data_IF_765990147965
#
_entry.id   IF_765990147965
#
_cell.length_a   1.000
_cell.length_b   1.000
_cell.length_c   1.000
_cell.angle_alpha   90.00
_cell.angle_beta   90.00
_cell.angle_gamma   90.00
#
_symmetry.space_group_name_H-M   'P 1'
#
loop_
_entity.id
_entity.type
_entity.pdbx_description
1 polymer ?
#
# COMPACT_ATOMS: atom_id res chain seq x y z
N UNK A 1 13.84 -11.76 12.42
CA UNK A 1 13.39 -11.16 11.35
C UNK A 1 12.25 -11.61 9.95
N UNK A 2 12.42 -12.69 9.96
CA UNK A 2 10.78 -13.17 8.84
C UNK A 2 9.70 -11.88 9.12
N UNK A 3 9.28 -11.97 10.29
CA UNK A 3 8.17 -11.18 10.41
C UNK A 3 8.44 -9.73 10.38
N UNK A 4 9.84 -8.98 10.10
CA UNK A 4 9.67 -7.58 10.23
C UNK A 4 9.86 -7.57 8.04
N UNK A 5 10.20 -8.83 7.67
CA UNK A 5 10.63 -8.51 5.93
C UNK A 5 9.37 -8.23 5.78
N UNK A 6 8.19 -9.62 6.58
CA UNK A 6 6.48 -9.71 5.85
C UNK A 6 6.00 -8.35 6.24
N UNK A 7 6.38 -7.58 7.56
CA UNK A 7 5.61 -6.34 7.58
C UNK A 7 6.17 -5.28 6.80
N UNK A 8 7.28 -5.28 6.18
CA UNK A 8 8.28 -4.96 5.07
C UNK A 8 7.34 -4.60 3.82
N UNK A 9 6.97 -6.12 3.75
CA UNK A 9 6.39 -6.75 2.43
C UNK A 9 5.02 -6.18 2.53
N UNK A 10 4.29 -5.80 3.62
CA UNK A 10 3.04 -5.15 3.82
C UNK A 10 3.16 -3.95 3.49
N UNK A 11 4.03 -3.31 3.56
CA UNK A 11 3.82 -2.18 3.39
C UNK A 11 4.33 -1.48 1.95
N UNK A 12 5.20 -2.27 1.33
CA UNK A 12 5.53 -2.20 -0.17
C UNK A 12 4.89 -2.40 -1.14
N UNK A 13 3.93 -1.93 -1.72
CA UNK A 13 2.79 -2.43 -2.38
C UNK A 13 2.89 -1.03 -3.95
N UNK A 14 1.30 -1.21 -4.37
CA UNK A 14 1.37 -0.55 -5.51
C UNK A 14 0.86 0.91 -4.85
N UNK A 15 0.97 1.16 -3.98
CA UNK A 15 1.01 2.75 -3.41
C UNK A 15 2.03 3.43 -3.80
N UNK A 16 3.34 2.79 -3.29
CA UNK A 16 4.80 3.22 -3.57
C UNK A 16 4.80 3.67 -5.15
N UNK A 17 4.47 2.46 -6.29
CA UNK A 17 4.67 2.45 -7.36
C UNK A 17 4.18 3.10 -7.95
N UNK A 18 3.40 2.95 -7.39
CA UNK A 18 1.83 3.44 -8.94
C UNK A 18 1.42 5.29 -7.72
N UNK A 19 0.83 4.70 -6.88
CA UNK A 19 -0.13 5.79 -6.18
C UNK A 19 0.59 6.99 -5.89
N UNK A 20 2.45 6.75 -5.27
CA UNK A 20 3.38 7.93 -5.20
C UNK A 20 3.47 8.90 -6.05
N UNK A 21 3.86 8.34 -6.93
CA UNK A 21 4.68 9.27 -8.06
C UNK A 21 3.62 10.01 -9.32
N UNK A 22 2.36 9.12 -9.10
CA UNK A 22 1.09 9.93 -9.09
C UNK A 22 1.13 11.25 -8.90
N UNK A 23 0.87 11.00 -7.21
CA UNK A 23 0.96 12.38 -6.38
C UNK A 23 2.65 13.32 -6.39
N UNK A 24 3.22 12.64 -6.72
CA UNK A 24 4.65 13.06 -6.71
C UNK A 24 4.20 14.36 -8.21
N UNK A 25 4.19 14.05 -8.82
CA UNK A 25 3.57 14.47 -10.23
C UNK A 25 2.83 15.57 -10.12
N UNK A 26 1.60 15.57 -9.46
CA UNK A 26 0.33 16.75 -9.28
C UNK A 26 0.59 17.41 -7.97
N UNK A 27 1.49 16.86 -7.62
CA UNK A 27 2.12 17.81 -6.16
C UNK A 27 2.98 18.78 -6.01
N UNK A 28 4.22 19.00 -7.12
CA UNK A 28 5.30 19.72 -7.44
C UNK A 28 6.34 19.13 -7.11
N UNK A 29 6.68 17.54 -7.03
CA UNK A 29 7.96 17.06 -6.80
C UNK A 29 8.75 16.49 -5.93
N UNK A 30 10.37 17.20 -5.96
CA UNK A 30 10.74 16.98 -4.39
C UNK A 30 10.06 17.43 -3.29
N UNK A 31 9.67 19.10 -3.23
CA UNK A 31 8.87 19.21 -2.16
C UNK A 31 7.82 18.33 -1.59
N UNK A 32 7.17 18.20 -2.55
CA UNK A 32 6.02 17.10 -1.84
C UNK A 32 7.06 15.98 -1.34
N UNK A 33 7.68 15.44 -1.79
CA UNK A 33 8.54 14.08 -1.09
C UNK A 33 9.40 14.72 0.27
N UNK A 34 9.29 15.66 0.56
CA UNK A 34 9.79 15.94 1.81
C UNK A 34 8.68 16.08 2.87
N UNK A 35 7.58 16.41 2.16
CA UNK A 35 6.30 16.89 3.27
C UNK A 35 5.99 15.50 3.74
N UNK A 36 5.84 14.83 2.52
CA UNK A 36 5.79 13.14 2.41
C UNK A 36 6.73 12.48 3.70
N UNK A 37 7.96 12.70 3.83
CA UNK A 37 8.98 12.40 4.70
C UNK A 37 8.64 12.45 6.14
N UNK A 38 8.27 13.99 6.05
CA UNK A 38 8.16 14.44 7.59
C UNK A 38 6.69 13.74 8.09
N UNK A 39 5.94 13.23 7.38
CA UNK A 39 4.04 12.68 7.22
C UNK A 39 4.71 11.53 8.08
N UNK A 40 5.50 10.84 7.11
CA UNK A 40 6.06 9.68 7.69
C UNK A 40 6.39 9.09 9.14
N UNK A 41 7.71 10.24 9.50
CA UNK A 41 8.32 10.20 10.60
C UNK A 41 6.89 11.16 11.99
N UNK A 42 6.63 11.96 11.50
CA UNK A 42 5.32 12.58 12.83
C UNK A 42 4.15 11.60 13.02
N UNK A 43 3.50 10.85 11.81
CA UNK A 43 2.62 10.36 11.99
C UNK A 43 2.50 8.86 11.55
N UNK A 44 2.90 8.52 10.58
CA UNK A 44 2.70 7.21 9.85
C UNK A 44 3.53 5.93 11.14
N UNK A 45 4.84 6.66 11.36
CA UNK A 45 5.88 5.57 12.51
C UNK A 45 4.96 5.90 13.84
N UNK A 46 4.84 7.03 14.74
CA UNK A 46 3.93 6.75 15.51
C UNK A 46 2.52 5.79 15.94
N UNK A 47 1.95 5.32 14.79
CA UNK A 47 0.56 4.72 14.46
C UNK A 47 1.57 3.27 14.62
N UNK A 48 2.09 2.92 13.46
CA UNK A 48 2.52 1.68 13.35
C UNK A 48 3.46 1.30 14.63
N UNK A 49 4.42 1.91 14.94
CA UNK A 49 4.65 1.57 16.65
C UNK A 49 3.30 1.14 17.76
N UNK A 50 2.15 1.61 17.84
CA UNK A 50 1.10 1.75 18.30
C UNK A 50 0.29 0.32 17.82
N UNK A 51 0.01 0.38 16.49
CA UNK A 51 -0.21 -1.59 16.10
C UNK A 51 1.12 -2.20 16.59
N UNK A 52 1.76 -1.91 16.64
CA UNK A 52 3.05 -2.99 17.31
C UNK A 52 2.90 -3.61 18.49
N UNK A 53 2.71 -2.33 19.63
CA UNK A 53 2.54 -2.61 20.91
C UNK A 53 1.55 -3.47 20.78
N UNK A 54 0.10 -2.94 20.64
CA UNK A 54 -1.08 -3.97 20.39
C UNK A 54 -1.16 -5.05 20.01
N UNK A 55 -0.08 -5.41 19.07
CA UNK A 55 -0.14 -7.03 18.47
C UNK A 55 0.99 -7.84 19.41
N UNK A 56 2.12 -7.01 19.87
CA UNK A 56 3.17 -7.95 20.13
C UNK A 56 2.51 -8.16 21.75
N UNK A 57 2.17 -7.06 22.38
CA UNK A 57 1.11 -7.42 23.72
C UNK A 57 0.65 -8.56 24.07
N UNK A 58 -0.33 -8.61 23.23
CA UNK A 58 -2.00 -9.16 22.89
C UNK A 58 -1.35 -10.44 22.76
N UNK A 59 -0.49 -10.75 21.23
CA UNK A 59 -0.47 -11.95 20.41
C UNK A 59 -1.45 -12.42 19.89
N UNK A 60 -2.39 -11.52 19.28
CA UNK A 60 -4.04 -11.87 19.12
C UNK A 60 -4.14 -11.30 17.49
N UNK A 61 -5.02 -11.60 17.01
CA UNK A 61 -5.72 -10.58 15.79
C UNK A 61 -6.44 -9.17 16.81
N UNK A 62 -6.01 -8.34 15.62
CA UNK A 62 -6.28 -7.32 15.87
C UNK A 62 -7.85 -6.83 16.68
N UNK A 63 -9.04 -7.58 16.63
CA UNK A 63 -9.94 -7.97 17.16
C UNK A 63 -9.90 -8.27 18.62
N UNK A 64 -9.47 -9.33 18.71
CA UNK A 64 -9.03 -9.81 20.19
C UNK A 64 -8.15 -9.28 20.27
N UNK A 65 -7.14 -8.35 20.22
CA UNK A 65 -6.48 -7.57 21.17
C UNK A 65 -6.88 -6.38 21.94
N UNK A 66 -7.52 -5.64 20.89
CA UNK A 66 -9.04 -4.84 21.51
C UNK A 66 -9.82 -5.39 22.50
N UNK A 67 -10.56 -6.69 22.43
CA UNK A 67 -10.93 -7.16 23.32
C UNK A 67 -10.23 -7.12 24.30
N UNK A 68 -8.80 -7.89 24.34
CA UNK A 68 -8.03 -8.12 25.64
C UNK A 68 -7.68 -7.08 26.73
N UNK A 69 -7.21 -5.83 26.00
CA UNK A 69 -6.78 -4.40 26.42
C UNK A 69 -8.17 -3.80 26.75
N UNK A 70 -9.19 -4.02 26.58
CA UNK A 70 -10.33 -2.95 26.78
C UNK A 70 -11.60 -4.21 26.87
N UNK A 71 -11.82 -4.67 28.06
CA UNK A 71 -13.05 -5.63 28.40
C UNK A 71 -13.81 -4.97 28.20
N UNK A 72 -15.39 -5.26 27.78
CA UNK A 72 -16.72 -4.42 27.60
C UNK A 72 -16.64 -3.13 27.29
N UNK A 73 -15.33 -2.75 26.86
CA UNK A 73 -15.28 -1.27 26.06
C UNK A 73 -15.46 -1.03 24.57
N UNK A 74 -16.12 0.16 24.14
CA UNK A 74 -16.89 -0.18 22.59
C UNK A 74 -15.50 0.28 21.88
N UNK A 75 -14.00 0.31 22.11
CA UNK A 75 -12.71 0.02 21.87
C UNK A 75 -12.58 -0.66 20.44
N UNK A 76 -13.49 -2.41 21.02
CA UNK A 76 -13.50 -3.23 19.94
C UNK A 76 -13.40 -2.55 18.39
N UNK A 77 -14.18 -1.91 18.20
CA UNK A 77 -14.91 -1.07 17.00
C UNK A 77 -13.49 -0.76 16.62
N UNK A 78 -12.47 -0.62 17.12
CA UNK A 78 -11.18 -0.55 15.92
C UNK A 78 -10.74 -1.54 15.06
N UNK A 79 -11.04 -2.12 16.15
CA UNK A 79 -10.58 -4.14 15.63
C UNK A 79 -11.36 -4.48 14.30
N UNK A 80 -12.73 -4.05 14.42
CA UNK A 80 -13.91 -4.22 13.25
C UNK A 80 -13.28 -3.31 12.32
N UNK A 81 -12.95 -1.91 12.43
CA UNK A 81 -12.82 -1.47 11.33
C UNK A 81 -11.67 -1.34 10.72
N UNK A 82 -10.37 -2.00 11.18
CA UNK A 82 -9.49 -2.40 10.85
C UNK A 82 -9.56 -3.70 9.77
N UNK A 83 -9.84 -4.58 10.54
CA UNK A 83 -10.17 -6.25 9.63
C UNK A 83 -11.67 -6.10 8.85
N UNK A 84 -12.20 -5.22 8.72
CA UNK A 84 -13.15 -4.89 7.86
C UNK A 84 -12.60 -3.99 6.52
N UNK A 85 -12.01 -2.94 6.97
CA UNK A 85 -11.17 -2.28 5.94
C UNK A 85 -10.19 -3.41 4.87
N UNK A 86 -9.42 -3.90 5.90
CA UNK A 86 -8.59 -4.95 5.34
C UNK A 86 -9.13 -5.93 4.44
N UNK A 87 -10.58 -6.56 4.64
CA UNK A 87 -11.24 -7.46 3.40
C UNK A 87 -11.52 -6.38 2.75
N UNK A 88 -12.57 -5.32 2.60
CA UNK A 88 -12.55 -4.56 1.38
C UNK A 88 -11.93 -3.82 0.60
N UNK A 89 -10.18 -3.72 1.28
CA UNK A 89 -9.29 -3.23 0.45
C UNK A 89 -9.20 -4.49 -0.10
N UNK A 90 -8.58 -6.07 -0.09
CA UNK A 90 -8.72 -6.93 -0.45
C UNK A 90 -9.27 -7.19 -1.70
N UNK A 91 -10.62 -6.96 -1.31
CA UNK A 91 -11.42 -7.43 -2.61
C UNK A 91 -11.35 -6.24 -4.00
N UNK A 92 -10.96 -4.96 -3.82
CA UNK A 92 -10.92 -4.45 -5.19
C UNK A 92 -9.05 -4.78 -5.48
N UNK A 93 -8.36 -4.92 -4.38
CA UNK A 93 -7.24 -4.81 -4.58
C UNK A 93 -6.70 -5.56 -5.40
N UNK A 94 -7.38 -7.38 -5.60
CA UNK A 94 -7.82 -8.45 -6.22
C UNK A 94 -7.70 -8.20 -8.20
N UNK A 95 -8.41 -6.69 -8.71
CA UNK A 95 -8.54 -6.34 -9.55
C UNK A 95 -7.20 -5.70 -10.07
N UNK A 96 -7.08 -4.63 -9.24
CA UNK A 96 -5.66 -4.04 -10.25
C UNK A 96 -4.45 -4.61 -9.64
N UNK A 97 -4.45 -5.71 -9.05
CA UNK A 97 -3.37 -6.85 -9.21
C UNK A 97 -3.27 -7.81 -10.27
N UNK A 98 -4.48 -8.27 -10.59
CA UNK A 98 -4.85 -9.31 -11.72
C UNK A 98 -4.64 -7.83 -12.89
N UNK A 99 -4.73 -6.61 -12.81
CA UNK A 99 -4.05 -5.96 -14.30
C UNK A 99 -2.42 -6.17 -13.98
N UNK A 100 -1.75 -6.09 -12.95
CA UNK A 100 0.10 -5.62 -12.88
C UNK A 100 0.23 -7.29 -13.86
N UNK A 101 -0.69 -8.23 -13.21
CA UNK A 101 -0.16 -9.60 -13.51
C UNK A 101 -0.30 -9.98 -15.49
N UNK A 102 -1.20 -9.31 -16.16
CA UNK A 102 -2.00 -9.39 -17.09
C UNK A 102 -0.82 -8.64 -17.92
N UNK A 103 -0.67 -7.16 -17.66
CA UNK A 103 0.41 -6.33 -18.25
C UNK A 103 2.11 -6.84 -17.92
N UNK A 104 2.44 -7.42 -16.77
CA UNK A 104 3.79 -8.96 -17.04
C UNK A 104 3.59 -9.59 -18.10
N UNK A 105 2.41 -10.19 -18.28
CA UNK A 105 2.55 -10.95 -19.89
C UNK A 105 2.55 -10.40 -20.82
N UNK A 106 1.52 -9.36 -20.70
CA UNK A 106 1.29 -8.60 -22.39
C UNK A 106 2.98 -7.92 -22.75
N UNK A 107 3.27 -7.65 -21.87
CA UNK A 107 4.70 -7.14 -21.86
C UNK A 107 5.88 -8.05 -22.52
N UNK A 108 5.75 -9.44 -22.08
CA UNK A 108 6.56 -10.63 -22.66
C UNK A 108 6.43 -11.14 -23.73
N UNK A 109 4.64 -10.90 -23.74
CA UNK A 109 4.05 -11.48 -25.09
C UNK A 109 4.33 -10.59 -26.11
N UNK A 110 4.89 -9.14 -26.65
CA UNK A 110 5.20 -8.36 -27.14
C UNK A 110 4.03 -7.56 -26.95
N UNK A 111 2.96 -7.84 -27.33
CA UNK A 111 1.39 -6.85 -27.27
C UNK A 111 1.83 -5.70 -26.83
N UNK A 112 2.85 -4.85 -26.09
CA UNK A 112 2.73 -3.73 -25.42
C UNK A 112 3.78 -3.06 -25.75
N UNK A 113 4.59 -3.83 -27.36
CA UNK A 113 5.85 -3.42 -28.07
C UNK A 113 5.83 -2.87 -28.93
N UNK A 114 4.35 -2.69 -29.47
CA UNK A 114 4.06 -2.26 -30.81
C UNK A 114 3.80 -0.82 -30.87
N UNK A 115 4.68 0.05 -31.71
CA UNK A 115 4.94 1.15 -31.96
C UNK A 115 3.28 2.27 -32.04
N UNK A 116 2.50 0.83 -33.08
CA UNK A 116 1.27 1.62 -33.14
C UNK A 116 -0.07 1.30 -32.29
N UNK A 117 0.27 0.80 -31.26
CA UNK A 117 -0.64 0.41 -29.99
C UNK A 117 -1.52 1.86 -29.14
N UNK A 118 -2.86 1.92 -29.47
CA UNK A 118 -3.45 2.59 -28.50
C UNK A 118 -3.26 2.03 -26.94
N UNK A 119 -2.78 2.52 -26.48
CA UNK A 119 -2.44 2.31 -24.77
C UNK A 119 -3.56 2.75 -24.21
N UNK A 120 -4.05 3.55 -24.45
CA UNK A 120 -5.36 3.80 -23.59
C UNK A 120 -7.06 2.94 -24.36
N UNK A 121 -7.00 2.75 -25.43
CA UNK A 121 -7.57 1.29 -25.68
C UNK A 121 -7.72 0.05 -25.48
N UNK A 122 -6.39 -0.58 -25.29
CA UNK A 122 -5.92 -1.74 -25.02
C UNK A 122 -6.59 -1.36 -23.69
N UNK A 123 -6.12 -0.44 -22.19
CA UNK A 123 -6.08 -0.91 -21.02
C UNK A 123 -7.72 -0.48 -21.01
N UNK A 124 -8.19 0.20 -21.73
CA UNK A 124 -10.15 0.06 -21.67
C UNK A 124 -10.57 -1.16 -22.19
N UNK A 125 -9.94 -1.54 -23.48
CA UNK A 125 -10.57 -3.29 -23.66
C UNK A 125 -10.06 -4.33 -22.50
N UNK A 126 -9.19 -4.64 -21.92
CA UNK A 126 -8.96 -4.96 -21.38
C UNK A 126 -9.29 -5.14 -19.70
N UNK A 127 -9.97 -4.00 -19.48
CA UNK A 127 -10.74 -3.32 -18.20
C UNK A 127 -12.16 -3.58 -18.53
N UNK A 128 -12.76 -3.44 -19.68
CA UNK A 128 -13.99 -3.77 -20.21
C UNK A 128 -14.35 -5.00 -20.28
N UNK A 129 -13.39 -6.31 -20.45
CA UNK A 129 -13.75 -7.29 -20.84
C UNK A 129 -13.79 -8.23 -19.55
N UNK A 130 -15.06 -8.91 -19.06
CA UNK A 130 -15.72 -9.37 -17.69
C UNK A 130 -14.69 -10.57 -17.55
N UNK A 131 -14.50 -11.38 -18.76
CA UNK A 131 -13.62 -12.53 -18.76
C UNK A 131 -12.22 -12.74 -18.43
N UNK A 132 -10.98 -11.46 -19.24
CA UNK A 132 -9.80 -11.55 -19.32
C UNK A 132 -9.40 -10.70 -18.00
N UNK A 133 -10.48 -9.67 -17.40
CA UNK A 133 -10.13 -9.22 -16.17
C UNK A 133 -10.31 -9.79 -15.23
N UNK A 134 -11.25 -10.92 -15.12
CA UNK A 134 -12.22 -12.21 -14.33
C UNK A 134 -10.91 -12.94 -13.58
N UNK A 135 -10.09 -13.82 -15.00
CA UNK A 135 -9.31 -14.52 -14.81
C UNK A 135 -8.06 -14.06 -14.40
N UNK A 136 -7.56 -12.73 -14.39
CA UNK A 136 -6.18 -12.47 -14.37
C UNK A 136 -6.76 -12.35 -12.70
N UNK A 137 -7.91 -11.46 -11.55
CA UNK A 137 -8.55 -11.47 -10.80
C UNK A 137 -7.81 -12.85 -9.70
N UNK A 138 -8.49 -13.78 -10.36
CA UNK A 138 -8.45 -14.94 -10.15
C UNK A 138 -7.43 -15.89 -9.41
N UNK A 139 -6.34 -15.93 -10.81
CA UNK A 139 -5.04 -16.19 -10.61
C UNK A 139 -4.43 -15.33 -9.50
N UNK A 140 -4.41 -14.40 -9.60
CA UNK A 140 -4.05 -13.43 -8.83
C UNK A 140 -4.40 -14.27 -7.64
N UNK A 141 -5.31 -14.28 -7.18
CA UNK A 141 -6.07 -14.49 -5.71
C UNK A 141 -5.49 -15.96 -5.29
N UNK A 142 -5.52 -16.50 -6.73
CA UNK A 142 -5.17 -18.19 -6.23
C UNK A 142 -3.63 -18.22 -5.54
N UNK A 143 -2.84 -17.22 -6.48
CA UNK A 143 -1.35 -17.28 -6.10
C UNK A 143 -1.35 -16.65 -4.30
N UNK A 144 -2.11 -16.07 -4.26
CA UNK A 144 -1.97 -15.15 -2.79
C UNK A 144 -2.62 -16.46 -1.86
N UNK A 145 -3.39 -16.81 -1.83
CA UNK A 145 -4.09 -18.31 -1.11
C UNK A 145 -3.03 -19.09 -1.46
N UNK A 146 -2.87 -19.71 -2.04
CA UNK A 146 -1.67 -20.73 -2.13
C UNK A 146 -0.38 -20.30 -1.46
N UNK A 147 -0.21 -19.27 -0.89
CA UNK A 147 0.86 -18.90 -0.03
C UNK A 147 0.80 -18.84 1.65
N UNK A 148 -1.10 -18.68 1.87
CA UNK A 148 -1.80 -18.24 2.93
C UNK A 148 -2.23 -19.54 3.65
N UNK A 149 -2.20 -20.73 2.35
CA UNK A 149 -2.53 -22.21 3.66
C UNK A 149 -1.05 -22.56 3.91
N UNK A 150 -0.25 -22.16 3.39
CA UNK A 150 0.84 -22.37 3.96
C UNK A 150 1.92 -22.34 5.36
N UNK A 151 1.17 -21.37 5.74
CA UNK A 151 1.44 -20.72 6.78
C UNK A 151 2.15 -19.70 6.84
N UNK A 152 2.23 -18.74 8.66
CA UNK A 152 3.44 -17.55 8.76
C UNK A 152 4.60 -18.01 8.17
N UNK A 153 5.15 -19.16 8.83
CA UNK A 153 6.74 -19.29 8.66
C UNK A 153 7.00 -19.69 7.44
N UNK A 154 6.15 -21.15 6.56
CA UNK A 154 6.50 -21.61 5.73
C UNK A 154 6.14 -20.97 4.24
N UNK A 155 5.09 -19.90 4.79
CA UNK A 155 4.35 -19.33 3.22
C UNK A 155 4.93 -17.98 3.44
N UNK A 156 4.32 -17.09 4.56
CA UNK A 156 4.67 -15.72 4.63
C UNK A 156 5.79 -15.35 4.47
N UNK A 157 6.76 -15.87 5.90
CA UNK A 157 8.16 -15.25 5.91
C UNK A 157 8.91 -15.35 4.87
N UNK A 158 8.61 -17.14 3.95
CA UNK A 158 9.65 -17.78 3.60
C UNK A 158 9.67 -17.08 2.05
N UNK A 159 7.94 -16.61 1.61
CA UNK A 159 7.81 -16.30 0.56
C UNK A 159 8.76 -14.25 0.65
N UNK A 160 7.91 -13.85 1.79
CA UNK A 160 8.55 -12.17 2.09
C UNK A 160 10.37 -12.57 1.48
N UNK A 161 11.24 -13.28 2.20
CA UNK A 161 12.40 -13.43 2.37
C UNK A 161 12.85 -12.95 1.00
N UNK A 162 12.06 -13.71 0.01
CA UNK A 162 12.21 -13.83 -1.61
C UNK A 162 11.80 -12.68 -2.39
N UNK A 163 10.93 -12.93 -2.09
CA UNK A 163 10.11 -11.42 -3.04
C UNK A 163 10.69 -10.23 -2.60
N UNK A 164 11.31 -9.57 -1.21
CA UNK A 164 11.51 -8.52 -0.94
C UNK A 164 12.78 -8.14 -1.59
N UNK A 165 13.88 -8.72 -1.56
CA UNK A 165 15.22 -9.08 -2.13
C UNK A 165 15.11 -8.55 -3.50
N UNK A 166 14.30 -9.77 -4.26
CA UNK A 166 14.07 -9.44 -5.46
C UNK A 166 13.43 -8.51 -6.01
N UNK A 167 12.52 -7.68 -5.51
CA UNK A 167 11.99 -6.60 -5.97
C UNK A 167 12.94 -5.31 -5.91
N UNK A 168 13.65 -5.31 -4.71
CA UNK A 168 14.74 -4.95 -4.46
C UNK A 168 15.87 -4.64 -5.88
N UNK A 169 16.05 -5.71 -5.73
CA UNK A 169 17.31 -6.14 -7.45
C UNK A 169 16.65 -5.51 -8.47
N UNK A 170 15.41 -5.80 -8.54
CA UNK A 170 14.65 -5.25 -9.62
C UNK A 170 14.42 -3.74 -10.23
N UNK A 171 14.01 -3.00 -9.18
CA UNK A 171 14.14 -1.63 -8.64
C UNK A 171 15.41 -1.49 -9.33
N UNK A 172 16.60 -1.81 -8.40
CA UNK A 172 17.51 -1.15 -8.73
C UNK A 172 18.29 -1.35 -10.16
N UNK A 173 17.75 -2.31 -11.10
CA UNK A 173 18.29 -2.76 -12.27
C UNK A 173 17.73 -1.43 -13.26
N UNK A 174 15.94 -1.19 -12.88
CA UNK A 174 15.50 -0.48 -13.45
C UNK A 174 15.87 1.37 -13.18
N UNK A 175 16.20 1.55 -12.19
CA UNK A 175 17.11 2.84 -11.94
C UNK A 175 18.37 2.95 -12.51
N UNK A 176 19.23 1.90 -12.63
CA UNK A 176 20.52 1.64 -13.46
C UNK A 176 20.02 2.19 -14.85
N UNK A 177 19.00 1.61 -15.38
CA UNK A 177 18.59 1.89 -16.89
C UNK A 177 18.17 3.19 -17.24
N UNK A 178 17.43 3.90 -16.23
CA UNK A 178 16.74 4.91 -16.10
C UNK A 178 17.97 6.10 -16.59
N UNK A 179 19.50 5.90 -16.08
CA UNK A 179 20.56 7.06 -16.47
C UNK A 179 20.84 6.98 -17.86
N UNK A 180 20.44 5.87 -18.88
CA UNK A 180 20.55 6.09 -20.40
C UNK A 180 19.58 6.81 -21.26
N UNK A 181 18.61 7.05 -20.69
CA UNK A 181 16.86 7.83 -20.87
C UNK A 181 17.89 9.54 -21.40
N UNK A 182 17.01 10.10 -22.29
CA UNK A 182 17.20 11.14 -22.66
C UNK A 182 16.60 12.24 -21.48
N UNK A 183 15.69 12.10 -20.50
CA UNK A 183 15.10 13.07 -19.38
C UNK A 183 15.43 12.65 -18.08
N UNK A 184 17.01 12.23 -18.26
CA UNK A 184 17.07 12.01 -16.99
C UNK A 184 17.44 12.82 -16.17
N UNK A 185 18.30 13.95 -16.69
CA UNK A 185 18.33 15.60 -15.78
C UNK A 185 17.20 16.25 -15.53
N UNK A 186 15.79 16.35 -15.97
CA UNK A 186 14.86 16.76 -15.91
C UNK A 186 14.04 16.15 -14.78
N UNK A 187 13.88 14.36 -14.85
CA UNK A 187 13.58 13.76 -13.82
C UNK A 187 14.52 14.09 -12.55
N UNK A 188 15.61 14.09 -12.87
CA UNK A 188 16.31 14.32 -11.49
C UNK A 188 16.55 15.38 -11.22
N UNK A 189 16.18 16.86 -11.85
CA UNK A 189 15.53 17.78 -11.17
C UNK A 189 14.38 18.17 -10.74
N UNK A 190 13.65 17.45 -11.23
CA UNK A 190 11.58 17.35 -10.46
C UNK A 190 11.97 17.00 -9.63
N UNK A 191 12.78 15.45 -8.96
CA UNK A 191 12.57 14.81 -7.64
C UNK A 191 13.85 15.19 -6.81
N UNK A 192 14.85 15.72 -6.76
CA UNK A 192 15.49 16.84 -6.35
C UNK A 192 15.50 18.43 -6.23
N UNK A 193 15.36 18.87 -6.61
CA UNK A 193 14.75 20.56 -6.47
C UNK A 193 13.38 20.57 -6.16
N UNK A 194 13.47 21.34 -4.78
CA UNK A 194 12.36 21.24 -4.27
C UNK A 194 11.80 22.98 -4.47
N UNK A 195 10.67 22.98 -5.06
CA UNK A 195 9.38 23.87 -5.46
C UNK A 195 8.71 23.94 -4.18
N UNK A 196 8.94 25.09 -3.26
CA UNK A 196 7.80 25.08 -2.23
C UNK A 196 6.97 26.45 -2.47
N UNK A 197 6.78 27.41 -3.76
CA UNK A 197 5.56 27.85 -4.25
C UNK A 197 4.30 26.81 -4.77
N UNK A 198 4.64 25.43 -4.61
CA UNK A 198 3.62 24.67 -4.96
C UNK A 198 2.83 24.28 -3.40
N UNK A 199 3.65 24.48 -2.45
CA UNK A 199 3.27 24.17 -1.11
C UNK A 199 2.05 24.79 -0.65
N UNK A 200 0.87 23.82 -0.81
CA UNK A 200 -0.86 24.42 -0.52
C UNK A 200 -1.34 23.11 1.11
N UNK A 201 -2.03 23.58 1.73
CA UNK A 201 -2.66 22.91 2.76
C UNK A 201 -3.06 21.29 2.00
N UNK A 202 -3.54 21.47 1.22
CA UNK A 202 -4.35 20.39 0.24
C UNK A 202 -2.99 19.59 0.20
N UNK A 203 -1.60 19.48 -0.52
CA UNK A 203 -0.93 18.98 -0.88
C UNK A 203 0.02 18.24 0.36
N UNK A 204 -0.24 19.43 1.90
CA UNK A 204 0.27 18.27 3.07
C UNK A 204 -0.84 17.16 3.71
N UNK A 205 -2.09 17.60 3.41
CA UNK A 205 -3.25 16.57 3.36
C UNK A 205 -2.89 15.36 2.15
N UNK A 206 -2.33 15.72 1.20
CA UNK A 206 -2.29 14.40 0.15
C UNK A 206 -1.00 13.57 0.66
N UNK A 207 -0.24 14.02 0.89
CA UNK A 207 1.17 13.47 1.34
C UNK A 207 1.08 12.59 2.52
N UNK A 208 0.42 13.54 3.45
CA UNK A 208 -0.25 12.76 4.76
C UNK A 208 -0.89 11.22 4.44
N UNK A 209 -1.96 11.50 3.99
CA UNK A 209 -2.78 10.58 2.88
C UNK A 209 -2.03 9.08 2.40
N UNK A 210 -0.82 9.92 1.69
CA UNK A 210 0.08 8.73 1.00
C UNK A 210 0.92 8.23 2.07
N UNK A 211 1.41 8.75 3.03
CA UNK A 211 2.21 8.13 4.16
C UNK A 211 1.42 7.22 4.78
N UNK A 212 -0.41 7.39 5.43
CA UNK A 212 -1.08 6.47 5.78
C UNK A 212 -1.02 4.97 4.80
N UNK A 213 -1.52 5.24 3.83
CA UNK A 213 -2.08 4.30 2.97
C UNK A 213 -0.48 3.54 2.49
N UNK A 214 0.64 3.96 2.16
CA UNK A 214 1.62 3.10 2.16
C UNK A 214 2.33 2.70 2.82
N UNK A 215 2.33 3.03 4.32
CA UNK A 215 2.89 2.38 5.59
C UNK A 215 1.37 1.42 5.83
N UNK A 216 0.73 0.71 5.34
CA UNK A 216 -0.83 -0.23 5.60
C UNK A 216 -1.04 0.17 7.44
N UNK A 217 -1.23 1.51 7.38
CA UNK A 217 -0.96 1.84 9.18
C UNK A 217 -3.14 1.63 9.01
N UNK A 218 -3.68 1.45 10.45
CA UNK A 218 -5.02 1.17 10.62
C UNK A 218 -5.53 0.18 9.94
N UNK A 219 -5.22 -1.30 9.28
CA UNK A 219 -5.62 -2.20 8.42
C UNK A 219 -5.68 -3.35 9.21
N UNK A 220 -4.76 -3.25 10.35
CA UNK A 220 -5.17 -4.32 10.98
C UNK A 220 -3.72 -5.38 10.73
N UNK A 221 -2.98 -5.15 9.69
CA UNK A 221 -1.89 -5.68 9.09
C UNK A 221 -1.07 -5.71 9.98
N UNK A 222 -0.35 -4.76 9.89
CA UNK A 222 0.77 -4.63 10.97
C UNK A 222 0.89 -5.33 12.30
N UNK A 223 -0.63 -4.95 12.71
CA UNK A 223 -1.16 -5.41 14.42
C UNK A 223 -0.95 -7.01 14.21
N UNK A 224 -1.12 -7.48 13.47
CA UNK A 224 -1.36 -9.27 12.93
C UNK A 224 0.10 -9.81 13.17
N UNK A 225 0.31 -8.76 11.71
CA UNK A 225 2.47 -9.34 11.98
C UNK A 225 2.72 -8.91 13.47
N UNK A 226 2.72 -7.98 14.10
CA UNK A 226 3.72 -7.50 15.69
C UNK A 226 2.65 -9.03 16.35
N UNK A 227 1.81 -9.23 16.22
CA UNK A 227 1.40 -10.69 17.21
C UNK A 227 2.33 -11.38 16.94
N UNK A 228 3.45 -11.77 15.98
CA UNK A 228 3.85 -12.84 15.76
C UNK A 228 5.05 -12.67 16.19
N UNK A 229 5.55 -11.25 16.37
CA UNK A 229 7.20 -10.82 17.35
C UNK A 229 7.48 -11.54 18.30
N UNK A 230 8.61 -11.97 18.53
CA UNK A 230 9.09 -12.36 19.62
C UNK A 230 9.67 -11.13 20.45
N UNK A 231 8.92 -10.93 22.02
CA UNK A 231 9.25 -10.34 22.91
C UNK A 231 10.65 -8.94 23.28
N UNK A 232 11.54 -9.96 22.60
CA UNK A 232 12.59 -8.92 22.45
C UNK A 232 13.11 -8.27 21.23
N UNK A 233 11.54 -8.34 20.23
CA UNK A 233 11.67 -7.70 18.82
C UNK A 233 11.73 -6.71 19.61
N UNK A 234 12.50 -5.05 18.66
CA UNK A 234 12.53 -3.83 19.03
C UNK A 234 11.25 -3.16 18.05
N UNK A 235 10.14 -2.57 18.75
CA UNK A 235 9.10 -2.26 17.94
C UNK A 235 9.84 -0.62 16.78
N UNK A 236 10.59 0.47 17.71
CA UNK A 236 10.27 1.66 17.05
C UNK A 236 11.82 0.97 16.08
N UNK A 237 12.16 0.68 16.05
CA UNK A 237 13.55 0.33 15.49
C UNK A 237 12.94 -0.80 14.21
N UNK A 238 12.47 -1.74 14.06
CA UNK A 238 11.79 -2.28 13.50
C UNK A 238 10.44 -1.41 12.46
N UNK A 239 9.57 -0.58 13.43
CA UNK A 239 9.05 0.42 12.43
C UNK A 239 9.85 1.76 11.69
N UNK A 240 11.31 2.02 12.00
CA UNK A 240 11.93 2.52 11.35
C UNK A 240 12.39 2.10 10.23
N UNK A 241 12.70 0.94 10.50
CA UNK A 241 13.12 -0.32 8.95
C UNK A 241 11.93 -0.55 8.06
N UNK A 242 10.50 -0.76 8.57
CA UNK A 242 9.78 -0.92 7.57
C UNK A 242 9.39 0.60 6.80
N UNK A 243 9.30 1.26 7.47
CA UNK A 243 9.33 3.12 6.81
C UNK A 243 10.33 3.09 6.11
N UNK A 244 11.20 2.85 6.30
CA UNK A 244 12.62 3.40 5.80
C UNK A 244 13.09 2.36 3.88
N UNK A 245 12.26 1.06 4.19
CA UNK A 245 12.32 0.37 3.11
C UNK A 245 11.30 0.71 2.18
N UNK A 246 10.09 1.10 3.06
CA UNK A 246 8.78 1.18 2.34
C UNK A 246 9.29 2.76 1.58
N UNK A 247 9.57 3.90 2.16
CA UNK A 247 9.91 5.07 1.81
C UNK A 247 10.88 4.90 0.56
N UNK A 248 12.01 3.88 0.77
CA UNK A 248 13.12 3.88 -0.65
C UNK A 248 12.47 3.14 -1.90
N UNK A 249 11.58 2.35 -1.42
CA UNK A 249 11.03 1.94 -2.75
C UNK A 249 10.25 3.04 -3.18
N UNK A 250 9.64 3.68 -2.78
CA UNK A 250 8.50 4.93 -3.39
C UNK A 250 9.22 6.21 -3.83
N UNK A 251 10.30 6.19 -3.18
CA UNK A 251 11.50 7.39 -3.88
C UNK A 251 11.99 6.54 -5.11
N UNK A 252 12.58 5.97 -4.90
CA UNK A 252 13.08 4.75 -6.15
C UNK A 252 11.97 4.78 -7.63
N UNK A 253 10.92 4.32 -7.46
CA UNK A 253 9.69 4.23 -8.62
C UNK A 253 9.67 5.82 -9.12
N UNK A 254 9.87 6.47 -8.01
CA UNK A 254 10.03 7.94 -8.51
C UNK A 254 10.90 8.34 -10.09
N UNK A 255 12.14 7.57 -9.58
CA UNK A 255 13.40 7.42 -9.96
C UNK A 255 13.79 6.78 -11.72
N UNK A 256 12.69 5.74 -11.22
CA UNK A 256 12.54 5.40 -12.66
C UNK A 256 11.64 5.87 -13.55
N UNK A 257 10.59 6.81 -13.07
CA UNK A 257 8.83 7.04 -13.61
C UNK A 257 9.17 8.35 -14.55
N UNK A 258 9.70 9.37 -13.51
CA UNK A 258 10.14 10.69 -13.97
C UNK A 258 11.32 10.61 -15.39
N UNK A 259 12.45 10.23 -15.23
CA UNK A 259 13.29 10.20 -16.32
C UNK A 259 12.46 9.57 -17.40
N UNK A 260 11.80 8.81 -17.34
CA UNK A 260 11.07 8.33 -18.40
C UNK A 260 10.20 8.80 -19.34
N UNK A 261 9.46 9.82 -18.19
CA UNK A 261 8.14 10.54 -18.61
C UNK A 261 8.76 12.13 -19.42
N UNK A 262 9.77 11.95 -18.77
CA UNK A 262 10.86 13.59 -19.09
C UNK A 262 11.05 13.25 -20.34
N UNK A 263 11.57 11.56 -20.63
CA UNK A 263 11.91 11.58 -21.98
C UNK A 263 11.09 11.71 -23.15
N UNK A 264 9.76 11.70 -23.23
CA UNK A 264 8.89 12.19 -24.34
C UNK A 264 8.09 13.30 -24.13
N UNK A 265 8.19 14.01 -25.61
CA UNK A 265 7.80 14.66 -25.35
C UNK A 265 6.42 15.27 -25.21
N UNK A 266 5.50 16.13 -25.01
CA UNK A 266 3.92 16.06 -24.65
C UNK A 266 3.39 15.31 -23.76
N UNK A 267 4.44 14.48 -22.99
CA UNK A 267 3.31 13.45 -21.85
C UNK A 267 3.66 14.22 -20.61
N UNK A 268 3.04 14.82 -19.81
CA UNK A 268 2.93 15.06 -18.49
C UNK A 268 3.08 14.31 -17.49
N UNK A 269 3.41 14.58 -16.38
CA UNK A 269 3.68 13.72 -15.65
C UNK A 269 2.89 13.41 -14.40
N UNK A 270 1.94 14.03 -14.30
CA UNK A 270 0.37 14.00 -13.64
C UNK A 270 -0.72 13.43 -14.74
N UNK A 271 -0.40 12.16 -15.09
CA UNK A 271 -1.48 11.65 -16.26
C UNK A 271 -2.19 10.34 -15.32
N UNK A 272 -2.31 11.05 -14.23
CA UNK A 272 -3.62 10.40 -13.17
C UNK A 272 -3.72 9.10 -13.47
N UNK A 273 -4.88 8.04 -12.88
CA UNK A 273 -4.44 7.06 -12.34
C UNK A 273 -4.25 6.04 -13.54
N UNK A 274 -4.20 6.35 -15.04
CA UNK A 274 -3.80 6.02 -16.46
C UNK A 274 -2.28 5.84 -16.19
N UNK A 275 -1.87 6.65 -15.55
CA UNK A 275 -0.23 6.82 -15.74
C UNK A 275 0.50 5.29 -16.01
N UNK A 276 0.58 4.38 -15.12
CA UNK A 276 0.82 3.37 -15.06
C UNK A 276 0.28 2.25 -15.94
N UNK A 277 -0.82 2.04 -16.43
CA UNK A 277 -1.53 1.25 -17.32
C UNK A 277 -2.01 2.21 -18.81
N UNK A 278 -1.56 3.07 -18.69
CA UNK A 278 -2.04 3.47 -20.43
C UNK A 278 -0.71 4.54 -20.58
N UNK A 279 -0.06 5.42 -19.63
CA UNK A 279 1.03 6.28 -20.11
C UNK A 279 2.51 5.51 -20.36
N UNK A 280 2.73 4.51 -18.89
CA UNK A 280 3.80 4.61 -19.34
C UNK A 280 4.35 3.56 -20.09
N UNK A 281 3.39 2.32 -21.09
CA UNK A 281 3.67 1.55 -21.73
C UNK A 281 4.88 2.04 -23.44
N UNK A 282 3.51 3.20 -23.11
CA UNK A 282 4.21 4.19 -24.79
C UNK A 282 5.27 4.79 -24.03
N UNK A 283 5.57 5.12 -23.12
CA UNK A 283 6.40 6.25 -22.53
C UNK A 283 7.97 5.05 -22.43
N UNK A 284 7.76 3.92 -22.21
CA UNK A 284 8.61 2.74 -21.92
C UNK A 284 9.42 2.55 -23.49
N UNK A 285 8.78 2.37 -24.09
CA UNK A 285 8.96 2.12 -25.56
C UNK A 285 9.69 3.03 -26.85
N UNK A 286 9.20 4.74 -26.24
CA UNK A 286 9.70 5.76 -26.72
C UNK A 286 10.67 5.67 -26.24
N UNK A 287 10.92 5.67 -24.64
CA UNK A 287 12.29 6.76 -23.80
C UNK A 287 13.71 5.63 -24.54
N UNK A 288 13.83 4.30 -25.17
CA UNK A 288 14.80 3.88 -25.12
C UNK A 288 14.78 3.34 -26.87
N UNK A 289 13.79 4.67 -27.82
CA UNK A 289 13.85 4.27 -29.02
C UNK A 289 14.91 4.25 -30.28
N UNK A 290 16.13 4.29 -29.78
CA UNK A 290 17.56 3.67 -30.39
C UNK A 290 18.00 2.38 -30.01
N UNK A 291 16.97 1.86 -28.85
CA UNK A 291 17.42 0.36 -28.55
C UNK A 291 16.19 -0.47 -28.20
N UNK A 292 15.02 -0.74 -28.97
CA UNK A 292 13.70 -1.25 -28.78
C UNK A 292 13.57 -2.11 -27.72
N UNK A 293 14.62 -3.50 -27.82
CA UNK A 293 14.89 -4.32 -27.25
C UNK A 293 14.74 -4.28 -25.46
N UNK A 294 16.04 -2.81 -25.52
CA UNK A 294 15.89 -2.33 -23.58
C UNK A 294 14.72 -1.92 -23.52
N UNK A 295 13.82 -0.65 -24.05
CA UNK A 295 12.20 -0.87 -23.77
C UNK A 295 11.33 -2.08 -23.32
N UNK A 296 11.80 -3.24 -24.15
CA UNK A 296 10.64 -4.23 -24.01
C UNK A 296 11.24 -5.07 -22.67
N UNK A 297 12.74 -5.36 -22.60
CA UNK A 297 12.91 -5.98 -21.26
C UNK A 297 12.61 -5.01 -20.08
N UNK A 298 12.37 -3.19 -20.02
CA UNK A 298 12.66 -2.58 -18.98
C UNK A 298 10.88 -2.18 -18.91
N UNK A 299 9.98 -2.16 -19.61
CA UNK A 299 8.46 -2.75 -19.28
C UNK A 299 8.23 -4.09 -18.92
N UNK A 300 8.95 -5.19 -19.30
CA UNK A 300 8.39 -6.43 -18.65
C UNK A 300 9.13 -6.32 -17.23
N UNK A 301 10.15 -5.72 -16.27
CA UNK A 301 10.80 -6.13 -15.45
C UNK A 301 9.90 -4.68 -14.55
N UNK A 302 9.44 -4.21 -15.22
CA UNK A 302 8.61 -3.33 -14.47
C UNK A 302 7.12 -3.59 -14.44
N UNK A 303 6.73 -4.05 -14.68
CA UNK A 303 5.55 -4.70 -14.31
C UNK A 303 5.12 -6.24 -13.72
N UNK A 304 6.76 -6.66 -13.70
CA UNK A 304 7.00 -7.88 -13.17
C UNK A 304 7.09 -7.80 -11.59
N UNK A 305 7.98 -5.61 -11.16
CA UNK A 305 8.46 -5.21 -9.78
C UNK A 305 6.77 -5.24 -9.50
N UNK A 306 5.51 -4.52 -10.51
CA UNK A 306 4.33 -4.20 -9.91
C UNK A 306 3.69 -5.27 -9.27
N UNK A 307 3.47 -6.36 -10.04
CA UNK A 307 3.02 -7.97 -9.57
C UNK A 307 3.22 -7.89 -8.31
N UNK A 308 5.27 -7.95 -7.86
CA UNK A 308 5.94 -8.58 -6.99
C UNK A 308 5.03 -8.09 -5.65
N UNK A 309 5.13 -6.77 -6.06
CA UNK A 309 4.75 -5.50 -5.00
C UNK A 309 3.59 -5.70 -4.73
N UNK A 310 2.44 -5.99 -5.52
CA UNK A 310 0.86 -6.11 -5.49
C UNK A 310 1.03 -7.87 -4.69
N UNK A 311 2.01 -8.89 -4.68
CA UNK A 311 1.26 -10.04 -4.30
C UNK A 311 1.85 -9.63 -3.04
N UNK A 312 3.20 -8.96 -2.40
CA UNK A 312 3.14 -9.37 -0.76
C UNK A 312 2.52 -8.67 -0.06
N UNK A 313 1.85 -7.22 -0.64
CA UNK A 313 0.44 -6.55 -0.06
C UNK A 313 -1.13 -7.10 0.14
N UNK A 314 -1.04 -7.78 -0.83
CA UNK A 314 -2.33 -8.62 -0.78
C UNK A 314 -2.33 -9.96 -0.03
N UNK A 315 -1.16 -10.79 0.01
CA UNK A 315 -0.82 -11.53 1.60
C UNK A 315 -0.99 -10.63 2.55
N UNK A 316 -0.52 -9.88 3.02
CA UNK A 316 -0.86 -9.30 4.24
C UNK A 316 -1.77 -8.67 4.44
N UNK A 317 -2.92 -8.10 3.66
CA UNK A 317 -4.49 -8.26 4.06
C UNK A 317 -4.86 -9.14 3.97
N UNK A 318 -4.77 -10.14 3.29
CA UNK A 318 -5.49 -11.36 3.47
C UNK A 318 -5.26 -12.28 4.75
N UNK A 319 -3.59 -12.16 5.17
CA UNK A 319 -3.38 -12.70 6.55
C UNK A 319 -4.50 -12.03 7.76
N UNK A 320 -4.33 -10.84 7.81
CA UNK A 320 -5.23 -10.18 9.03
C UNK A 320 -6.55 -10.56 8.81
N UNK A 321 -7.10 -10.76 7.99
CA UNK A 321 -8.35 -11.23 7.68
C UNK A 321 -8.55 -12.72 8.44
N UNK A 322 -7.90 -13.63 7.71
CA UNK A 322 -7.76 -15.36 7.95
C UNK A 322 -7.16 -15.31 9.33
N UNK A 323 -6.14 -14.41 10.08
CA UNK A 323 -5.62 -14.37 11.35
C UNK A 323 -7.18 -14.51 12.44
N UNK A 324 -7.97 -13.28 11.83
CA UNK A 324 -9.19 -13.30 12.98
C UNK A 324 -10.14 -14.07 12.44
N UNK A 325 -10.38 -14.76 11.24
CA UNK A 325 -11.42 -15.90 11.25
C UNK A 325 -10.83 -17.04 11.69
N UNK A 326 -9.76 -17.73 11.74
CA UNK A 326 -9.35 -18.90 12.21
C UNK A 326 -9.25 -18.62 13.80
N UNK A 327 -8.94 -17.98 14.28
CA UNK A 327 -8.71 -18.00 15.99
C UNK A 327 -10.02 -17.91 16.35
N UNK A 328 -11.13 -16.86 15.99
CA UNK A 328 -12.50 -16.82 16.40
C UNK A 328 -13.86 -18.05 15.55
N UNK A 329 -13.44 -18.48 14.88
CA UNK A 329 -13.93 -19.63 14.32
C UNK A 329 -13.44 -21.01 14.49
N UNK A 330 -12.85 -20.91 15.38
CA UNK A 330 -11.77 -22.33 15.97
C UNK A 330 -11.49 -23.14 14.58
N UNK A 331 -11.39 -22.71 13.61
CA UNK A 331 -11.04 -23.39 12.13
C UNK A 331 -9.35 -23.77 11.95
N UNK A 332 -9.38 -24.93 10.67
CA UNK A 332 -7.85 -25.16 10.50
C UNK A 332 -7.87 -23.30 9.52
N UNK A 333 -6.76 -23.39 9.00
CA UNK A 333 -6.00 -22.63 8.78
C UNK A 333 -6.45 -22.19 6.92
N UNK A 334 -6.49 -23.56 6.33
CA UNK A 334 -7.10 -23.91 4.60
C UNK A 334 -8.45 -23.71 4.94
N UNK A 335 -9.06 -23.70 5.94
CA UNK A 335 -10.66 -23.24 5.76
C UNK A 335 -10.90 -22.04 5.75
N UNK A 336 -10.31 -21.38 7.06
CA UNK A 336 -10.13 -20.00 7.66
C UNK A 336 -9.64 -19.63 6.11
N UNK A 337 -8.82 -19.67 4.99
CA UNK A 337 -8.21 -18.86 4.07
C UNK A 337 -9.37 -19.15 2.87
N UNK A 338 -10.12 -19.97 2.52
CA UNK A 338 -10.42 -20.45 1.61
C UNK A 338 -11.74 -19.56 1.66
N UNK A 339 -12.39 -19.43 2.60
CA UNK A 339 -13.70 -18.77 2.96
C UNK A 339 -13.28 -17.20 2.57
N UNK A 340 -12.20 -16.71 2.95
CA UNK A 340 -11.69 -15.57 2.76
C UNK A 340 -11.33 -15.21 1.78
N UNK A 341 -10.83 -16.03 0.94
CA UNK A 341 -10.80 -16.11 -0.66
C UNK A 341 -11.98 -15.81 -1.45
N UNK A 342 -12.75 -16.82 -0.56
CA UNK A 342 -14.00 -17.12 -1.23
C UNK A 342 -15.12 -15.56 -1.77
N UNK A 343 -14.90 -15.50 -0.29
CA UNK A 343 -15.54 -13.81 -0.01
C UNK A 343 -14.56 -12.75 -0.33
N UNK A 344 -13.86 -12.55 -0.14
CA UNK A 344 -13.05 -11.58 -1.00
C UNK A 344 -13.17 -11.18 -2.49
N UNK A 345 -13.33 -12.65 -3.00
CA UNK A 345 -13.22 -13.06 -4.50
C UNK A 345 -14.69 -12.44 -4.74
N UNK A 346 -16.06 -12.80 -4.28
CA UNK A 346 -17.02 -12.61 -4.65
C UNK A 346 -17.29 -10.91 -5.02
N UNK A 347 -16.66 -10.28 -3.73
CA UNK A 347 -16.83 -8.83 -3.77
C UNK A 347 -16.01 -8.16 -5.01
N UNK A 348 -14.68 -8.78 -5.18
CA UNK A 348 -13.99 -8.58 -6.31
C UNK A 348 -14.54 -8.64 -7.58
N UNK A 349 -15.64 -9.77 -7.34
CA UNK A 349 -15.71 -10.06 -9.21
C UNK A 349 -17.03 -8.72 -9.10
N UNK A 350 -17.50 -7.78 -8.76
CA UNK A 350 -18.47 -6.91 -8.85
C UNK A 350 -17.59 -5.42 -8.89
N UNK A 351 -16.31 -5.62 -8.30
CA UNK A 351 -15.38 -4.31 -8.84
C UNK A 351 -14.60 -4.89 -10.01
N UNK A 352 -14.62 -5.92 -10.77
CA UNK A 352 -14.17 -6.58 -11.75
C UNK A 352 -15.02 -5.59 -13.07
N UNK A 353 -16.87 -6.38 -12.59
CA UNK A 353 -17.51 -5.81 -13.63
C UNK A 353 -18.07 -4.46 -13.94
N UNK A 354 -17.72 -3.47 -12.67
CA UNK A 354 -17.94 -2.30 -12.38
C UNK A 354 -17.22 -1.61 -13.58
N UNK A 355 -16.09 -2.02 -14.44
CA UNK A 355 -15.40 -0.96 -15.30
C UNK A 355 -16.09 -1.75 -16.71
N UNK A 356 -17.10 -2.48 -16.44
CA UNK A 356 -17.48 -3.20 -17.78
C UNK A 356 -19.43 -3.16 -17.68
N UNK A 357 -19.42 -4.17 -17.36
CA UNK A 357 -20.77 -4.80 -17.59
C UNK A 357 -21.85 -3.71 -16.60
N UNK A 358 -21.50 -3.64 -15.27
CA UNK A 358 -21.59 -2.30 -14.37
C UNK A 358 -21.68 -1.62 -14.27
N UNK A 359 -20.40 -0.86 -15.12
CA UNK A 359 -20.09 0.78 -15.16
C UNK A 359 -21.34 1.37 -14.92
N UNK A 360 -22.79 1.01 -15.32
CA UNK A 360 -23.29 2.44 -15.26
C UNK A 360 -24.07 1.72 -14.00
N UNK A 361 -24.26 1.43 -13.03
CA UNK A 361 -24.78 1.09 -11.33
C UNK A 361 -23.29 2.10 -10.87
N UNK A 362 -24.22 2.98 -10.17
CA UNK A 362 -23.60 4.03 -8.87
C UNK A 362 -23.93 4.06 -8.29
N UNK A 363 -23.53 4.14 -7.09
CA UNK A 363 -23.65 4.34 -5.83
C UNK A 363 -23.08 5.64 -5.16
N UNK A 364 -24.30 7.00 -5.25
CA UNK A 364 -23.73 8.92 -4.90
C UNK A 364 -22.77 8.60 -5.92
N UNK A 365 -23.10 8.50 -7.64
CA UNK A 365 -22.35 8.65 -8.92
C UNK A 365 -20.48 7.82 -8.59
N UNK A 366 -20.32 7.12 -7.86
CA UNK A 366 -19.40 6.19 -8.26
C UNK A 366 -19.59 4.63 -8.15
N UNK A 367 -18.71 4.13 -9.03
CA UNK A 367 -18.96 2.96 -8.85
C UNK A 367 -18.45 2.06 -7.89
N UNK A 368 -19.18 0.69 -8.39
CA UNK A 368 -18.63 -0.28 -7.14
C UNK A 368 -16.98 -0.39 -6.65
N UNK A 369 -16.42 -0.52 -7.13
CA UNK A 369 -14.52 0.14 -7.63
C UNK A 369 -14.82 0.92 -6.36
N UNK A 370 -14.94 2.45 -7.35
CA UNK A 370 -14.35 3.80 -6.72
C UNK A 370 -15.34 3.65 -5.09
N UNK A 371 -16.41 2.94 -4.81
CA UNK A 371 -17.21 3.07 -3.54
C UNK A 371 -16.17 2.13 -2.04
N UNK A 372 -15.32 1.08 -3.17
CA UNK A 372 -14.95 1.12 -2.20
C UNK A 372 -13.88 1.49 -1.64
N UNK A 373 -12.79 1.76 -2.79
CA UNK A 373 -11.91 2.75 -2.65
C UNK A 373 -12.19 4.27 -2.02
N UNK A 374 -13.23 4.63 -2.14
CA UNK A 374 -13.57 5.74 -1.63
C UNK A 374 -13.57 5.59 0.12
N UNK A 375 -14.62 4.72 0.37
CA UNK A 375 -15.36 4.06 1.88
C UNK A 375 -13.98 3.96 2.63
N UNK A 376 -13.37 2.89 2.08
CA UNK A 376 -11.64 2.54 2.77
C UNK A 376 -10.83 3.77 2.45
N UNK A 377 -10.61 4.17 1.80
CA UNK A 377 -9.35 5.23 1.78
C UNK A 377 -9.57 6.72 2.60
N UNK A 378 -10.90 7.02 2.82
CA UNK A 378 -11.07 8.38 2.86
C UNK A 378 -11.86 8.31 4.25
N UNK A 379 -12.78 7.20 4.55
CA UNK A 379 -13.31 7.23 6.00
C UNK A 379 -13.04 5.83 7.38
N UNK A 380 -13.27 5.09 6.59
CA UNK A 380 -12.93 3.99 7.64
C UNK A 380 -11.16 3.76 8.30
N UNK A 381 -10.42 4.27 7.10
CA UNK A 381 -8.81 4.27 7.81
C UNK A 381 -8.51 5.16 8.55
N UNK A 382 -8.62 6.89 8.06
CA UNK A 382 -8.57 7.78 8.84
C UNK A 382 -9.41 7.52 9.98
N UNK A 383 -10.45 7.52 10.26
CA UNK A 383 -11.37 7.45 11.53
C UNK A 383 -10.92 6.13 12.37
N UNK A 384 -10.12 4.71 11.74
CA UNK A 384 -9.48 3.79 12.50
C UNK A 384 -8.26 4.25 13.17
N UNK A 385 -7.73 5.28 12.74
CA UNK A 385 -6.25 5.81 12.57
C UNK A 385 -6.53 6.59 14.26
N UNK A 386 -7.20 7.68 13.81
CA UNK A 386 -7.30 8.55 14.72
C UNK A 386 -8.05 7.94 16.24
N UNK A 387 -8.69 6.55 15.79
CA UNK A 387 -9.11 6.06 17.35
C UNK A 387 -8.55 5.28 17.98
N UNK A 388 -7.44 4.36 16.62
CA UNK A 388 -6.19 3.54 17.26
C UNK A 388 -4.77 5.03 18.20
N UNK A 389 -4.50 6.35 17.89
CA UNK A 389 -3.90 7.25 18.34
C UNK A 389 -4.46 7.81 19.66
N UNK A 390 -5.81 7.96 19.87
CA UNK A 390 -6.52 7.81 21.05
C UNK A 390 -6.53 7.09 22.20
N UNK A 391 -6.48 5.79 21.71
CA UNK A 391 -6.58 4.71 22.43
C UNK A 391 -5.49 4.58 22.55
N UNK A 392 -4.26 4.13 22.20
CA UNK A 392 -3.07 4.16 22.73
C UNK A 392 -2.00 5.22 23.57
N UNK A 393 -2.51 6.31 22.82
CA UNK A 393 -1.82 7.86 23.69
C UNK A 393 -2.65 8.00 25.15
N UNK A 394 -3.81 7.84 25.17
CA UNK A 394 -4.93 8.51 25.99
C UNK A 394 -5.36 7.25 27.20
N UNK A 395 -5.79 6.09 26.35
CA UNK A 395 -6.41 5.21 27.08
C UNK A 395 -5.54 4.45 27.36
N UNK A 396 -4.89 3.35 26.89
CA UNK A 396 -4.05 2.27 27.24
C UNK A 396 -3.48 2.77 28.53
N UNK A 397 -2.77 1.46 29.57
CA UNK A 397 -2.03 2.00 30.36
C UNK A 397 -0.65 2.55 30.08
N UNK A 398 -0.24 3.60 30.64
CA UNK A 398 0.88 4.05 30.03
C UNK A 398 2.62 3.33 30.38
N UNK A 399 2.43 2.96 31.72
CA UNK A 399 3.18 1.40 32.07
C UNK A 399 3.77 0.56 31.15
N UNK A 400 2.22 0.02 30.83
CA UNK A 400 2.45 -0.81 30.21
C UNK A 400 3.34 -0.47 28.24
N UNK A 401 2.62 0.52 27.50
CA UNK A 401 3.11 1.05 26.62
C UNK A 401 4.73 1.46 26.65
N UNK A 402 5.10 1.77 27.97
CA UNK A 402 6.41 2.04 27.77
C UNK A 402 7.09 1.15 27.95
N UNK A 403 6.91 0.38 28.33
CA UNK A 403 7.55 -1.18 28.76
C UNK A 403 7.57 -2.00 26.96
N UNK A 404 6.54 -1.94 26.62
CA UNK A 404 6.81 -2.42 25.22
C UNK A 404 7.20 -0.91 24.03
N UNK A 405 7.34 -0.13 24.13
CA UNK A 405 8.30 0.66 23.15
C UNK A 405 9.50 0.76 23.93
N UNK A 406 9.91 1.11 24.98
CA UNK A 406 11.28 0.91 25.49
C UNK A 406 12.08 -0.33 25.93
N UNK A 407 11.12 -1.29 25.19
CA UNK A 407 11.59 -2.96 25.85
C UNK A 407 11.98 -3.31 26.66
N UNK A 408 11.53 -2.95 28.24
CA UNK A 408 11.58 -3.20 29.12
C UNK A 408 12.82 -2.58 29.79
N UNK A 409 12.84 -1.37 29.10
CA UNK A 409 14.36 -0.59 29.60
C UNK A 409 15.79 -0.77 28.69
N UNK A 410 15.85 -1.74 27.99
CA UNK A 410 16.69 -1.74 27.02
C UNK A 410 17.07 -1.22 25.88
N UNK A 411 15.92 -0.05 25.55
CA UNK A 411 16.27 0.79 24.19
C UNK A 411 15.83 2.05 25.06
N UNK A 412 16.48 3.31 24.74
CA UNK A 412 16.72 4.71 25.31
C UNK A 412 15.23 4.73 25.76
N UNK A 413 15.15 5.51 27.32
CA UNK A 413 13.81 6.27 27.29
C UNK A 413 13.41 7.56 26.64
N UNK A 414 14.40 8.16 25.87
CA UNK A 414 14.09 9.48 25.87
C UNK A 414 12.99 9.46 24.32
N UNK A 415 12.73 8.05 23.99
CA UNK A 415 11.86 7.70 22.96
C UNK A 415 10.55 7.66 23.18
N UNK A 416 10.22 7.34 24.49
CA UNK A 416 8.99 6.84 24.67
C UNK A 416 8.46 8.50 24.88
N UNK A 417 8.59 9.84 25.63
CA UNK A 417 7.90 10.56 25.20
C UNK A 417 7.66 11.50 24.32
N UNK A 418 8.87 11.37 23.19
CA UNK A 418 8.64 11.91 21.67
C UNK A 418 7.20 10.72 21.43
N UNK A 419 7.04 9.38 21.18
CA UNK A 419 6.25 9.14 20.28
C UNK A 419 4.80 9.20 20.98
N UNK A 420 4.73 9.21 22.09
CA UNK A 420 3.56 8.96 23.27
C UNK A 420 2.97 10.95 23.01
N UNK A 421 3.91 11.79 22.80
CA UNK A 421 3.37 13.11 22.29
C UNK A 421 2.43 13.51 21.01
N UNK A 422 3.36 12.32 20.71
CA UNK A 422 2.59 12.36 18.65
C UNK A 422 1.22 11.81 18.27
N UNK A 423 1.32 10.59 19.45
CA UNK A 423 0.14 9.58 19.29
C UNK A 423 -0.17 10.18 20.33
N UNK A 424 -0.34 11.56 21.31
CA UNK A 424 -1.45 12.32 21.60
C UNK A 424 -2.28 13.61 21.14
N UNK A 425 -1.59 13.89 20.34
CA UNK A 425 -1.19 15.35 20.01
C UNK A 425 -1.50 15.72 18.89
N UNK A 426 -0.42 14.83 17.37
CA UNK A 426 -0.32 15.46 16.43
C UNK A 426 -0.60 14.22 15.46
N UNK A 427 -0.50 13.04 15.85
CA UNK A 427 -1.20 12.32 14.69
C UNK A 427 -2.91 12.11 14.74
N UNK A 428 -3.54 12.46 15.98
CA UNK A 428 -5.11 12.70 15.95
C UNK A 428 -5.48 14.09 15.26
N UNK A 429 -5.04 14.84 15.15
CA UNK A 429 -5.33 16.07 14.62
C UNK A 429 -4.44 16.35 13.35
N UNK A 430 -3.71 15.95 12.88
CA UNK A 430 -3.37 15.55 11.54
C UNK A 430 -4.21 14.41 10.65
N UNK A 431 -5.06 13.30 11.38
CA UNK A 431 -5.59 12.27 10.74
C UNK A 431 -6.77 13.12 10.24
N UNK A 432 -7.65 13.81 11.10
CA UNK A 432 -8.76 14.33 11.86
C UNK A 432 -8.97 14.93 10.68
N UNK A 433 -7.66 16.07 10.26
CA UNK A 433 -7.45 16.95 9.37
C UNK A 433 -8.00 16.58 7.99
N UNK A 434 -7.01 15.46 7.53
CA UNK A 434 -7.19 14.75 6.57
C UNK A 434 -8.92 13.85 6.33
N UNK A 435 -9.67 13.39 7.69
CA UNK A 435 -11.28 12.86 7.41
C UNK A 435 -11.62 13.84 6.90
N UNK A 436 -11.71 14.91 7.12
CA UNK A 436 -12.83 16.27 7.09
C UNK A 436 -12.81 16.67 5.68
N UNK A 437 -11.77 16.97 5.15
CA UNK A 437 -11.19 17.25 3.83
C UNK A 437 -11.69 15.95 3.34
N UNK A 438 -11.17 15.06 3.29
CA UNK A 438 -12.05 13.77 2.43
C UNK A 438 -13.36 13.71 2.35
N UNK A 439 -14.07 14.30 3.93
CA UNK A 439 -15.58 14.08 3.63
C UNK A 439 -15.87 15.16 2.67
N UNK A 440 -15.60 16.55 3.13
CA UNK A 440 -16.06 17.56 2.29
C UNK A 440 -15.32 17.66 0.93
N UNK A 441 -14.55 16.88 0.10
CA UNK A 441 -14.26 16.24 -1.19
C UNK A 441 -15.17 15.68 -2.07
N UNK A 442 -15.99 14.74 -0.99
CA UNK A 442 -16.68 13.03 -1.67
C UNK A 442 -18.16 14.02 -1.47
N UNK A 443 -18.43 15.01 -0.73
CA UNK A 443 -20.13 15.50 -0.59
C UNK A 443 -20.37 16.64 -1.88
N UNK A 444 -18.69 17.61 -2.28
CA UNK A 444 -18.22 18.76 -3.75
C UNK A 444 -18.91 18.18 -4.63
N UNK A 445 -18.24 16.56 -4.89
CA UNK A 445 -18.71 15.93 -5.89
C UNK A 445 -20.10 15.68 -6.48
#
# INVERSE_FOLDING_TARGET
MGAIFAAAGSAVGLGNIWRFPMLVGDNGGAAFILIYIMCILLVGIPIMVGEFVIGRHTQSNMIDAFRQLAPGKWWRIIGVMGIGVAFIILSYYLVVSGWTLYYAYSSFSGALSNPDCDYGAFFGDYVANPWLSLISAVVFMLMTHLIIIRGVQEGIEKCSKILMPMLLLIIGILVVCTFSMPGINEGLSFLLKPDFSKLNFSVILAAMGQAFYSLSVAMGCLCTYASYFNKNTRLVSSALSVSSIDTSVAILSGFIIFPAVFSVPHVEANAGPGLVFQTLPYVFNMAFGNIPILGYIFSGLFYVLLFLAALTSAISLHEAVTAYVLQNWKMSRKKASTIVSACAMTLGIFCCLSFGVLSHWTIFGLTIFDLFDTVSSNIILPLGGVLLALFVGWYLNRELVRKEITNNGEVSQRIFPIIIFLLRWVAPIAILSMFIKGLIEMFNK
#
